data_IF_303613105707
#
_entry.id   IF_303613105707
#
_cell.length_a   1.000
_cell.length_b   1.000
_cell.length_c   1.000
_cell.angle_alpha   90.00
_cell.angle_beta   90.00
_cell.angle_gamma   90.00
#
_symmetry.space_group_name_H-M   'P 1'
#
loop_
_entity.id
_entity.type
_entity.pdbx_description
1 polymer ?
#
# COMPACT_ATOMS: atom_id res chain seq x y z
N UNK A 1 24.00 -20.07 -9.62
CA UNK A 1 23.61 -18.42 -9.76
C UNK A 1 23.01 -18.64 -8.36
N UNK A 2 23.32 -17.78 -7.49
CA UNK A 2 22.97 -17.22 -5.90
C UNK A 2 21.76 -16.82 -6.38
N UNK A 3 20.21 -16.88 -5.46
CA UNK A 3 19.31 -15.79 -5.49
C UNK A 3 20.09 -14.47 -5.64
N UNK A 4 19.40 -13.48 -6.69
CA UNK A 4 20.63 -11.82 -6.58
C UNK A 4 19.17 -11.14 -5.58
N UNK A 5 18.40 -11.90 -5.70
CA UNK A 5 16.97 -10.82 -5.13
C UNK A 5 16.69 -11.10 -3.43
N UNK A 6 17.79 -12.33 -2.25
CA UNK A 6 17.86 -11.96 -1.19
C UNK A 6 18.49 -10.60 0.02
N UNK A 7 19.52 -10.26 -0.82
CA UNK A 7 19.99 -8.99 -0.34
C UNK A 7 19.20 -7.86 -0.45
N UNK A 8 18.38 -7.93 -1.30
CA UNK A 8 17.49 -6.24 -1.32
C UNK A 8 16.53 -6.52 -0.37
N UNK A 9 15.87 -7.73 -0.09
CA UNK A 9 15.15 -8.55 1.12
C UNK A 9 15.84 -7.95 2.70
N UNK A 10 16.90 -8.10 2.45
CA UNK A 10 17.62 -7.70 3.83
C UNK A 10 18.46 -6.53 4.07
N UNK A 11 18.71 -5.54 2.57
CA UNK A 11 18.73 -4.27 2.95
C UNK A 11 17.55 -3.45 3.05
N UNK A 12 16.32 -3.82 2.73
CA UNK A 12 14.90 -3.25 2.84
C UNK A 12 14.64 -3.73 4.36
N UNK A 13 14.98 -4.36 4.87
CA UNK A 13 14.72 -4.90 6.47
C UNK A 13 15.48 -4.16 7.81
N UNK A 14 16.30 -3.67 6.58
CA UNK A 14 17.39 -3.45 8.32
C UNK A 14 17.16 -1.99 7.71
N UNK A 15 16.85 -1.18 6.60
CA UNK A 15 17.02 0.29 6.37
C UNK A 15 15.37 0.73 7.13
N UNK A 16 14.53 -0.45 6.66
CA UNK A 16 12.62 -0.13 6.94
C UNK A 16 13.21 0.13 8.85
N UNK A 17 13.61 -0.77 9.26
CA UNK A 17 13.71 -1.35 10.95
C UNK A 17 14.64 0.50 11.42
N UNK A 18 15.17 0.38 10.59
CA UNK A 18 16.35 1.94 11.35
C UNK A 18 15.49 3.06 11.30
N UNK A 19 14.72 3.46 10.00
CA UNK A 19 13.37 4.22 10.13
C UNK A 19 12.78 4.51 10.96
N UNK A 20 11.75 3.12 11.13
CA UNK A 20 10.85 2.80 11.95
C UNK A 20 11.18 2.86 13.59
N UNK A 21 12.61 2.89 13.72
CA UNK A 21 13.33 3.14 15.42
C UNK A 21 12.91 4.44 15.39
N UNK A 22 14.33 4.81 14.26
CA UNK A 22 14.15 6.76 14.06
C UNK A 22 13.35 7.36 14.37
N UNK A 23 11.46 6.92 13.74
CA UNK A 23 10.50 7.66 13.38
C UNK A 23 10.18 7.04 15.25
N UNK A 24 9.69 6.23 15.79
CA UNK A 24 9.31 5.94 17.22
C UNK A 24 10.01 7.31 18.16
N UNK A 25 11.76 6.94 17.86
CA UNK A 25 12.50 7.98 18.77
C UNK A 25 11.79 9.86 18.99
N UNK A 26 11.62 9.52 17.45
CA UNK A 26 11.05 11.01 16.85
C UNK A 26 9.80 11.27 17.44
N UNK A 27 8.95 10.86 17.79
CA UNK A 27 7.46 10.68 18.15
C UNK A 27 7.67 10.33 19.27
N UNK A 28 8.28 10.14 20.39
CA UNK A 28 7.89 9.80 21.74
C UNK A 28 9.08 10.32 22.66
N UNK A 29 9.98 10.79 21.99
CA UNK A 29 10.93 11.11 23.03
C UNK A 29 10.99 12.75 23.34
N UNK A 30 11.34 12.94 24.56
CA UNK A 30 10.27 14.42 25.20
C UNK A 30 11.39 15.61 24.47
N UNK A 31 11.27 17.05 24.39
CA UNK A 31 11.98 17.75 23.57
C UNK A 31 13.48 17.91 23.78
N UNK A 32 13.87 18.10 25.12
CA UNK A 32 14.65 18.36 26.16
C UNK A 32 15.48 16.97 25.63
N UNK A 33 15.51 16.10 25.84
CA UNK A 33 16.35 14.92 24.86
C UNK A 33 16.89 15.32 23.85
N UNK A 34 15.49 15.27 22.89
CA UNK A 34 16.24 15.93 21.35
C UNK A 34 17.09 17.55 21.31
N UNK A 35 17.14 17.83 21.73
CA UNK A 35 17.69 19.16 22.20
C UNK A 35 19.25 18.80 22.89
N UNK A 36 19.59 18.24 23.73
CA UNK A 36 20.77 17.36 24.20
C UNK A 36 20.77 16.35 22.77
N UNK A 37 20.31 15.93 22.16
CA UNK A 37 21.16 15.23 20.89
C UNK A 37 21.53 16.31 19.84
N UNK A 38 21.32 17.43 19.97
CA UNK A 38 21.59 18.49 18.93
C UNK A 38 20.60 18.72 18.34
N UNK A 39 19.20 18.14 18.12
CA UNK A 39 18.05 17.94 16.86
C UNK A 39 17.43 19.09 17.70
N UNK A 40 17.22 20.38 17.11
CA UNK A 40 16.50 21.86 17.12
C UNK A 40 15.75 21.43 15.98
N UNK A 41 15.86 21.32 14.88
CA UNK A 41 14.27 21.13 13.63
C UNK A 41 14.06 19.79 13.43
N UNK A 42 13.20 19.73 14.05
CA UNK A 42 12.39 18.79 13.37
C UNK A 42 10.71 18.73 12.94
N UNK A 43 9.99 18.31 11.86
CA UNK A 43 8.41 18.71 11.47
C UNK A 43 7.70 18.36 12.93
N UNK A 44 6.44 19.30 12.60
CA UNK A 44 5.21 18.98 13.89
C UNK A 44 5.13 17.83 14.53
N UNK A 45 5.25 17.48 15.81
CA UNK A 45 4.81 16.35 16.06
C UNK A 45 3.30 15.55 15.94
N UNK A 46 2.20 16.33 15.63
CA UNK A 46 0.99 16.22 14.66
C UNK A 46 1.12 15.03 13.19
N UNK A 47 2.44 15.06 12.70
CA UNK A 47 2.88 14.38 11.70
C UNK A 47 3.10 12.92 12.17
N UNK A 48 3.15 12.56 13.35
CA UNK A 48 3.28 11.45 14.19
C UNK A 48 1.84 10.64 14.45
N UNK A 49 0.80 11.30 14.09
CA UNK A 49 -0.45 10.78 14.18
C UNK A 49 -0.83 10.63 12.64
N UNK A 50 -0.81 11.81 11.92
CA UNK A 50 -0.96 12.03 10.50
C UNK A 50 -0.63 10.86 9.84
N UNK A 51 0.71 10.52 9.52
CA UNK A 51 1.21 9.63 9.00
C UNK A 51 0.57 8.15 8.95
N UNK A 52 0.21 7.71 10.23
CA UNK A 52 -0.11 6.17 10.66
C UNK A 52 -1.78 5.93 10.59
N UNK A 53 -2.41 7.06 10.41
CA UNK A 53 -4.12 7.13 10.15
C UNK A 53 -4.03 7.27 8.51
N UNK A 54 -3.56 8.15 7.89
CA UNK A 54 -3.09 8.22 6.35
C UNK A 54 -2.79 6.76 5.49
N UNK A 55 -1.90 6.06 5.96
CA UNK A 55 -1.87 4.83 5.70
C UNK A 55 -2.57 3.49 6.04
N UNK A 56 -3.14 3.76 7.15
CA UNK A 56 -4.23 2.89 7.46
C UNK A 56 -5.57 3.11 6.37
N UNK A 57 -5.76 4.54 6.32
CA UNK A 57 -6.72 4.46 5.15
C UNK A 57 -6.32 4.49 3.94
N UNK A 58 -5.14 4.68 3.38
CA UNK A 58 -4.87 4.33 2.42
C UNK A 58 -4.84 2.40 1.86
N UNK A 59 -4.35 1.97 2.94
CA UNK A 59 -5.01 0.61 2.74
C UNK A 59 -6.30 0.22 2.28
N UNK A 60 -7.26 0.61 3.13
CA UNK A 60 -8.42 0.65 2.95
C UNK A 60 -9.35 1.36 1.73
N UNK A 61 -8.67 2.18 1.03
CA UNK A 61 -8.39 2.94 -0.28
C UNK A 61 -8.09 2.01 -1.30
N UNK A 62 -7.41 1.25 -1.24
CA UNK A 62 -6.79 0.28 -2.17
C UNK A 62 -7.47 -1.08 -2.52
N UNK A 63 -8.10 -1.32 -1.32
CA UNK A 63 -9.28 -2.47 -1.43
C UNK A 63 -10.69 -2.35 -2.02
N UNK A 64 -11.14 -0.99 -1.97
CA UNK A 64 -12.12 0.05 -2.50
C UNK A 64 -11.69 0.31 -4.11
N UNK A 65 -10.88 1.00 -4.16
CA UNK A 65 -10.41 0.99 -5.82
C UNK A 65 -10.13 0.00 -6.09
N UNK A 66 -9.60 -1.48 -5.98
CA UNK A 66 -9.29 -2.65 -6.40
C UNK A 66 -10.70 -3.29 -6.66
N UNK A 67 -11.96 -3.29 -5.77
CA UNK A 67 -12.87 -3.91 -6.40
C UNK A 67 -13.45 -2.90 -7.05
N UNK A 68 -13.63 -1.57 -7.11
CA UNK A 68 -14.28 -0.92 -8.16
C UNK A 68 -13.46 -1.19 -9.59
N UNK A 69 -12.38 -1.31 -9.77
CA UNK A 69 -11.74 -1.75 -10.70
C UNK A 69 -11.96 -3.09 -11.38
N UNK A 70 -12.17 -4.00 -10.53
CA UNK A 70 -12.26 -5.06 -11.20
C UNK A 70 -13.72 -5.63 -11.45
N UNK A 71 -14.87 -4.72 -10.31
CA UNK A 71 -16.55 -4.89 -11.23
C UNK A 71 -16.94 -4.03 -12.58
N UNK A 72 -15.77 -2.44 -12.40
CA UNK A 72 -16.90 -1.66 -13.30
C UNK A 72 -15.66 -2.08 -14.42
N UNK A 73 -14.36 -2.33 -15.01
CA UNK A 73 -13.54 -2.39 -15.86
C UNK A 73 -12.92 -4.13 -16.40
N UNK A 74 -12.56 -4.60 -14.91
CA UNK A 74 -12.33 -6.13 -15.65
C UNK A 74 -13.78 -6.91 -16.13
N UNK A 75 -14.57 -7.20 -15.06
CA UNK A 75 -15.57 -7.83 -15.19
C UNK A 75 -16.69 -7.38 -15.99
N UNK A 76 -17.21 -8.19 -16.99
CA UNK A 76 -18.21 -8.02 -18.17
C UNK A 76 -19.63 -7.46 -17.31
N UNK A 77 -20.37 -6.70 -18.06
CA UNK A 77 -21.72 -6.73 -17.27
C UNK A 77 -22.47 -7.85 -17.18
N UNK A 78 -23.48 -8.18 -16.26
CA UNK A 78 -24.17 -9.48 -15.67
C UNK A 78 -24.60 -9.93 -17.16
N UNK A 79 -25.20 -8.91 -17.84
CA UNK A 79 -26.47 -9.01 -19.55
C UNK A 79 -25.70 -9.58 -20.61
N UNK A 80 -24.26 -9.54 -20.67
CA UNK A 80 -23.05 -9.85 -21.86
C UNK A 80 -23.17 -11.49 -22.25
N UNK A 81 -23.58 -11.60 -22.94
CA UNK A 81 -23.31 -13.07 -23.89
C UNK A 81 -22.18 -13.66 -23.62
N UNK A 82 -21.12 -13.49 -23.49
CA UNK A 82 -19.74 -13.45 -23.15
C UNK A 82 -19.60 -13.79 -21.98
N UNK A 83 -20.45 -13.72 -21.36
CA UNK A 83 -20.25 -14.24 -19.68
C UNK A 83 -20.85 -15.95 -20.01
N UNK A 84 -21.08 -16.44 -20.82
CA UNK A 84 -21.93 -17.61 -20.85
C UNK A 84 -21.17 -18.25 -22.23
N UNK A 85 -20.44 -18.03 -23.08
CA UNK A 85 -19.90 -17.97 -24.16
C UNK A 85 -19.07 -17.51 -24.66
N UNK A 86 -17.19 -18.73 -25.20
CA UNK A 86 -16.18 -18.37 -25.59
C UNK A 86 -16.10 -17.83 -27.13
N UNK A 87 -14.99 -17.48 -27.40
CA UNK A 87 -14.99 -16.80 -28.36
C UNK A 87 -14.66 -17.95 -29.40
N UNK A 88 -14.59 -19.35 -29.02
CA UNK A 88 -14.71 -20.17 -29.97
C UNK A 88 -16.08 -20.77 -30.71
N UNK A 89 -16.80 -20.19 -29.58
CA UNK A 89 -18.52 -20.88 -30.01
C UNK A 89 -19.20 -20.48 -31.04
N UNK A 90 -20.33 -21.22 -31.42
CA UNK A 90 -21.41 -21.01 -32.54
C UNK A 90 -22.47 -20.80 -31.98
N UNK A 91 -23.02 -19.55 -32.02
CA UNK A 91 -24.55 -19.36 -30.91
C UNK A 91 -25.24 -19.32 -32.19
N UNK A 92 -26.06 -20.30 -32.09
CA UNK A 92 -27.29 -20.48 -32.52
C UNK A 92 -28.41 -19.17 -32.81
N UNK A 93 -28.86 -18.20 -33.44
CA UNK A 93 -29.93 -17.83 -33.64
C UNK A 93 -31.17 -18.43 -33.95
N UNK A 94 -32.45 -18.05 -32.73
CA UNK A 94 -33.51 -18.93 -33.84
C UNK A 94 -34.45 -17.43 -33.60
N UNK A 95 -34.51 -17.19 -35.09
CA UNK A 95 -35.97 -16.01 -35.40
C UNK A 95 -36.74 -16.00 -34.58
#
# INVERSE_FOLDING_TARGET
KVPTYEYYGFVLYLFSTLVFLTYLLWAYLPSPFLHALGIFYYPNRWWALAVPAFLTMLIVYIYVALACYNTEYLTLPLGSLETVVDDAAKVAVVD
#
